data_IF_086870150728
#
_entry.id   IF_086870150728
#
_cell.length_a   1.000
_cell.length_b   1.000
_cell.length_c   1.000
_cell.angle_alpha   90.00
_cell.angle_beta   90.00
_cell.angle_gamma   90.00
#
_symmetry.space_group_name_H-M   'P 1'
#
loop_
_entity.id
_entity.type
_entity.pdbx_description
1 polymer ?
#
# COMPACT_ATOMS: atom_id res chain seq x y z
N UNK A 1 0.55 -24.83 -7.17
CA UNK A 1 -0.75 -23.91 -6.10
C UNK A 1 -0.46 -22.34 -6.15
N UNK A 2 0.42 -21.97 -6.75
CA UNK A 2 0.65 -20.45 -6.92
C UNK A 2 -0.47 -19.49 -7.92
N UNK A 3 -1.21 -19.81 -8.83
CA UNK A 3 -1.52 -19.30 -10.13
C UNK A 3 -3.35 -18.61 -9.75
N UNK A 4 -3.57 -19.53 -8.53
CA UNK A 4 -5.03 -19.31 -8.57
C UNK A 4 -5.56 -17.87 -7.93
N UNK A 5 -4.48 -17.34 -6.78
CA UNK A 5 -4.90 -16.33 -6.05
C UNK A 5 -5.04 -15.12 -7.14
N UNK A 6 -4.20 -15.20 -8.35
CA UNK A 6 -5.32 -14.33 -9.39
C UNK A 6 -6.19 -13.78 -10.14
N UNK A 7 -6.88 -14.42 -9.61
CA UNK A 7 -8.09 -14.60 -10.02
C UNK A 7 -9.35 -14.19 -8.79
N UNK A 8 -8.81 -14.04 -8.02
CA UNK A 8 -10.31 -13.71 -6.61
C UNK A 8 -10.50 -12.33 -7.02
N UNK A 9 -12.05 -12.45 -6.80
CA UNK A 9 -12.77 -11.18 -7.17
C UNK A 9 -12.16 -9.60 -6.18
N UNK A 10 -11.70 -9.79 -5.09
CA UNK A 10 -10.65 -9.35 -4.30
C UNK A 10 -9.68 -8.50 -5.03
N UNK A 11 -8.51 -8.85 -5.65
CA UNK A 11 -7.70 -8.28 -6.27
C UNK A 11 -8.30 -7.83 -7.20
N UNK A 12 -9.09 -7.72 -8.11
CA UNK A 12 -9.69 -6.63 -9.27
C UNK A 12 -10.02 -5.02 -8.68
N UNK A 13 -10.20 -5.15 -7.48
CA UNK A 13 -10.83 -3.75 -6.64
C UNK A 13 -10.12 -2.34 -7.11
N UNK A 14 -10.95 -1.76 -7.68
CA UNK A 14 -10.05 -0.28 -8.27
C UNK A 14 -10.59 0.24 -6.50
N UNK A 15 -9.42 1.56 -6.68
CA UNK A 15 -9.68 2.73 -5.25
C UNK A 15 -11.13 3.27 -5.61
N UNK A 16 -11.66 3.84 -4.40
CA UNK A 16 -12.84 4.50 -3.91
C UNK A 16 -12.51 6.21 -4.11
N UNK A 17 -11.52 6.18 -3.72
CA UNK A 17 -10.84 7.70 -3.27
C UNK A 17 -9.52 8.04 -4.05
N UNK A 18 -8.85 7.90 -5.60
CA UNK A 18 -7.55 7.87 -6.12
C UNK A 18 -6.92 9.18 -5.30
N UNK A 19 -8.00 10.52 -5.54
CA UNK A 19 -7.03 11.46 -5.68
C UNK A 19 -6.41 11.91 -3.85
N UNK A 20 -7.20 11.00 -2.80
CA UNK A 20 -6.60 10.86 -1.57
C UNK A 20 -5.74 10.49 -1.53
N UNK A 21 -5.30 9.44 -1.63
CA UNK A 21 -4.41 8.22 -2.17
C UNK A 21 -3.23 9.13 -2.56
N UNK A 22 -3.40 9.88 -3.34
CA UNK A 22 -2.35 10.59 -4.55
C UNK A 22 -1.63 11.88 -3.37
N UNK A 23 -2.47 12.45 -2.74
CA UNK A 23 -2.05 13.49 -1.56
C UNK A 23 -1.29 12.58 -0.43
N UNK A 24 -1.56 11.07 -0.19
CA UNK A 24 -0.99 10.84 1.50
C UNK A 24 0.30 10.15 1.06
N UNK A 25 0.13 10.12 -0.83
CA UNK A 25 1.59 9.34 -0.77
C UNK A 25 2.64 11.18 -0.44
N UNK A 26 1.90 11.87 -1.49
CA UNK A 26 2.84 12.84 -1.41
C UNK A 26 3.33 13.38 0.02
N UNK A 27 2.31 13.42 1.10
CA UNK A 27 2.63 13.49 2.58
C UNK A 27 3.41 12.67 3.32
N UNK A 28 3.35 11.53 2.91
CA UNK A 28 4.05 10.00 3.54
C UNK A 28 5.59 10.51 2.91
N UNK A 29 5.84 11.00 1.52
CA UNK A 29 6.81 11.11 0.77
C UNK A 29 8.28 12.10 1.84
N UNK A 30 6.90 13.35 2.46
CA UNK A 30 7.25 14.43 3.05
C UNK A 30 7.88 13.95 4.63
N UNK A 31 6.73 13.12 4.69
CA UNK A 31 7.61 12.30 5.85
C UNK A 31 8.84 11.64 6.37
N UNK A 32 8.74 10.81 5.04
CA UNK A 32 10.09 9.84 5.41
C UNK A 32 10.65 10.81 5.01
N UNK A 33 11.00 11.79 4.13
CA UNK A 33 12.50 12.79 3.97
C UNK A 33 12.78 13.19 5.34
N UNK A 34 11.96 13.50 5.82
CA UNK A 34 11.68 14.97 7.41
C UNK A 34 12.79 13.51 8.25
N UNK A 35 12.15 11.90 8.29
CA UNK A 35 12.52 10.94 8.76
C UNK A 35 14.12 10.43 8.41
N UNK A 36 14.31 10.41 7.71
CA UNK A 36 15.44 9.87 7.22
C UNK A 36 16.88 10.98 7.42
N UNK A 37 16.23 12.42 7.43
CA UNK A 37 17.73 13.72 8.03
C UNK A 37 17.52 13.67 9.57
N UNK A 38 16.34 13.23 10.10
CA UNK A 38 16.15 13.37 11.33
C UNK A 38 17.19 11.94 11.96
N UNK A 39 16.76 10.87 11.72
CA UNK A 39 17.53 9.57 12.00
C UNK A 39 18.97 9.72 11.19
N UNK A 40 19.32 10.23 10.02
CA UNK A 40 20.36 10.08 9.97
C UNK A 40 21.09 10.78 10.56
N UNK A 41 21.14 12.16 10.93
CA UNK A 41 22.03 13.19 11.51
C UNK A 41 22.45 12.93 13.38
N UNK A 42 21.30 11.55 13.84
CA UNK A 42 21.54 11.31 14.98
C UNK A 42 22.43 9.97 15.03
N UNK A 43 22.62 9.42 13.71
CA UNK A 43 23.30 8.13 13.79
C UNK A 43 24.87 9.07 14.22
N UNK A 44 26.01 8.31 14.52
CA UNK A 44 25.64 6.92 15.47
C UNK A 44 25.51 7.22 16.50
N UNK A 45 25.40 7.94 17.15
CA UNK A 45 25.02 8.81 18.76
C UNK A 45 25.31 9.97 19.15
N UNK A 46 24.63 11.11 17.99
CA UNK A 46 24.94 12.37 18.01
C UNK A 46 24.39 13.07 19.56
N UNK A 47 23.28 12.31 20.13
CA UNK A 47 23.01 13.19 21.00
C UNK A 47 22.32 12.14 22.26
N UNK A 48 21.99 11.01 21.77
CA UNK A 48 21.16 10.07 22.58
C UNK A 48 22.14 9.76 23.88
N UNK A 49 23.70 9.59 24.16
CA UNK A 49 24.72 9.68 24.94
C UNK A 49 24.12 11.09 26.11
N UNK A 50 24.50 12.05 25.07
CA UNK A 50 24.43 13.63 26.07
C UNK A 50 22.88 13.41 26.53
N UNK A 51 21.96 13.06 25.46
CA UNK A 51 20.41 13.33 26.67
C UNK A 51 20.58 12.30 27.52
N UNK A 52 20.97 11.16 27.52
CA UNK A 52 20.99 10.05 28.67
C UNK A 52 22.11 10.30 30.04
N UNK A 53 22.89 11.13 30.04
CA UNK A 53 23.84 12.00 30.76
C UNK A 53 22.89 13.54 31.71
N UNK A 54 22.21 13.96 30.48
CA UNK A 54 21.58 15.32 31.19
C UNK A 54 20.58 15.03 31.91
N UNK A 55 19.68 13.82 31.67
CA UNK A 55 18.47 13.41 32.45
C UNK A 55 19.33 13.03 33.78
N UNK A 56 19.91 11.60 33.50
CA UNK A 56 21.28 11.37 35.15
C UNK A 56 21.41 12.54 36.18
N UNK A 57 22.19 13.71 35.47
CA UNK A 57 22.45 14.95 36.35
C UNK A 57 21.78 15.68 37.31
N UNK A 58 20.35 15.77 36.26
CA UNK A 58 18.72 15.88 36.85
C UNK A 58 18.14 14.82 37.56
N UNK A 59 18.76 13.36 37.82
CA UNK A 59 18.08 12.30 38.28
C UNK A 59 16.93 11.84 38.00
N UNK A 60 16.41 12.05 36.69
CA UNK A 60 15.63 12.03 35.95
C UNK A 60 15.22 10.28 35.30
N UNK A 61 16.54 9.56 35.17
CA UNK A 61 16.55 8.36 34.91
C UNK A 61 18.31 8.08 35.09
N UNK A 62 18.75 6.61 34.54
CA UNK A 62 19.82 5.93 35.21
C UNK A 62 21.08 6.10 34.37
N UNK A 63 22.07 6.05 34.77
CA UNK A 63 23.41 6.81 34.24
C UNK A 63 23.54 5.64 32.78
N UNK A 64 24.52 6.97 32.22
CA UNK A 64 24.60 5.74 31.20
C UNK A 64 26.17 5.01 31.24
N UNK A 65 27.27 5.58 32.28
CA UNK A 65 28.47 5.11 33.05
C UNK A 65 28.33 4.06 33.56
N UNK A 66 27.09 3.37 33.89
CA UNK A 66 26.72 2.09 34.61
C UNK A 66 27.18 0.66 34.17
N UNK A 67 27.24 0.93 32.50
CA UNK A 67 27.88 0.28 31.67
C UNK A 67 29.81 -0.05 32.33
N UNK A 68 29.98 1.07 31.83
CA UNK A 68 31.55 1.04 32.16
C UNK A 68 32.02 0.80 33.73
N UNK A 69 30.89 1.52 34.72
CA UNK A 69 31.13 0.66 36.13
C UNK A 69 31.31 -0.51 35.90
N UNK A 70 30.09 -1.39 35.49
CA UNK A 70 29.94 -2.85 35.71
C UNK A 70 30.97 -3.29 35.06
N UNK A 71 31.70 -3.35 33.82
CA UNK A 71 32.92 -3.82 33.16
C UNK A 71 34.11 -3.24 33.94
N UNK A 72 34.39 -2.32 34.76
CA UNK A 72 35.49 -2.14 35.44
C UNK A 72 35.69 -3.01 36.69
N UNK A 73 34.18 -2.99 37.06
CA UNK A 73 34.38 -3.75 38.12
C UNK A 73 34.06 -5.43 38.17
N UNK A 74 34.24 -5.90 37.14
CA UNK A 74 33.66 -7.69 36.79
C UNK A 74 32.41 -7.99 37.28
N UNK A 75 31.61 -7.04 37.07
CA UNK A 75 30.10 -7.22 37.30
C UNK A 75 29.55 -7.37 36.18
N UNK A 76 28.30 -8.73 36.25
CA UNK A 76 27.29 -8.77 35.42
C UNK A 76 26.68 -7.45 34.87
N UNK A 77 26.92 -7.37 33.29
CA UNK A 77 26.52 -5.86 32.41
C UNK A 77 25.00 -5.62 32.83
N UNK A 78 24.81 -4.68 32.93
CA UNK A 78 23.38 -3.69 33.50
C UNK A 78 22.54 -3.93 31.67
N UNK A 79 21.40 -4.09 31.68
CA UNK A 79 20.16 -4.34 30.61
C UNK A 79 20.13 -3.21 30.84
N UNK A 80 20.58 -2.12 29.35
CA UNK A 80 20.15 -1.09 29.09
C UNK A 80 18.91 -0.94 28.46
N UNK A 81 18.39 0.32 28.90
CA UNK A 81 17.21 0.27 28.86
C UNK A 81 16.72 0.65 27.15
N UNK A 82 15.41 0.46 26.85
CA UNK A 82 15.58 -0.03 25.45
C UNK A 82 15.88 1.44 24.23
N UNK A 83 15.12 2.01 25.05
CA UNK A 83 15.23 3.49 24.79
C UNK A 83 16.77 4.46 24.16
N UNK A 84 17.61 4.32 24.95
CA UNK A 84 18.96 4.34 25.47
C UNK A 84 19.78 3.46 24.48
N UNK A 85 19.17 2.14 24.23
CA UNK A 85 19.69 1.35 22.85
C UNK A 85 20.12 1.52 21.33
N UNK A 86 21.21 1.12 21.23
CA UNK A 86 21.82 1.45 19.91
C UNK A 86 20.92 0.50 18.67
N UNK A 87 20.20 -0.69 19.69
CA UNK A 87 19.04 -1.24 18.57
C UNK A 87 17.94 -0.33 17.96
N UNK A 88 17.46 0.50 19.18
CA UNK A 88 16.43 1.29 18.66
C UNK A 88 16.90 2.11 17.87
N UNK A 89 18.09 3.10 17.87
CA UNK A 89 18.37 4.12 16.91
C UNK A 89 19.01 3.40 15.41
N UNK A 90 19.15 1.87 15.50
CA UNK A 90 19.39 1.28 14.08
C UNK A 90 18.11 0.84 13.35
N UNK A 91 17.11 0.56 14.34
CA UNK A 91 15.96 0.58 14.33
C UNK A 91 15.13 1.43 13.21
N UNK A 92 15.21 2.45 13.67
CA UNK A 92 14.57 3.42 13.50
C UNK A 92 14.98 4.20 12.03
N UNK A 93 16.77 4.39 11.77
CA UNK A 93 17.20 4.28 10.46
C UNK A 93 16.77 3.14 9.16
N UNK A 94 16.63 2.18 9.91
CA UNK A 94 16.38 0.89 9.37
C UNK A 94 15.01 1.12 8.87
N UNK A 95 13.83 1.49 9.33
CA UNK A 95 12.16 1.54 8.93
C UNK A 95 12.19 2.90 8.22
N UNK A 96 12.84 3.84 8.38
CA UNK A 96 12.78 5.31 7.69
C UNK A 96 13.81 4.66 5.98
N UNK A 97 14.91 4.11 5.74
CA UNK A 97 15.05 3.61 4.40
C UNK A 97 14.16 2.67 4.00
N UNK A 98 13.66 1.98 4.92
CA UNK A 98 12.52 0.71 4.36
C UNK A 98 11.34 1.25 3.61
N UNK A 99 10.90 2.42 4.56
CA UNK A 99 9.67 3.12 4.35
C UNK A 99 9.62 4.05 2.96
N UNK A 100 11.41 4.59 2.61
CA UNK A 100 11.63 5.27 1.43
C UNK A 100 11.72 4.26 0.26
N UNK A 101 12.15 2.90 0.09
CA UNK A 101 12.22 2.11 -0.87
C UNK A 101 10.69 1.58 -1.38
N UNK A 102 10.03 1.76 -0.08
CA UNK A 102 8.69 0.96 -0.14
C UNK A 102 8.04 2.00 -0.90
N UNK A 103 8.33 3.50 -0.68
CA UNK A 103 7.27 4.32 -1.39
C UNK A 103 8.01 4.89 -2.79
N UNK A 104 8.91 4.31 -3.02
CA UNK A 104 9.64 4.48 -4.22
C UNK A 104 9.04 3.27 -5.44
N UNK A 105 8.98 1.74 -5.18
CA UNK A 105 8.12 0.98 -5.12
C UNK A 105 6.53 1.42 -5.97
N UNK A 106 5.85 1.79 -4.27
CA UNK A 106 5.05 2.34 -4.40
C UNK A 106 4.14 3.34 -5.75
N UNK A 107 5.23 4.22 -5.95
CA UNK A 107 4.81 5.67 -6.86
C UNK A 107 5.03 4.47 -8.34
N UNK A 108 5.78 3.55 -8.73
CA UNK A 108 6.19 2.84 -9.86
C UNK A 108 4.92 1.79 -10.02
N UNK A 109 4.19 1.34 -8.90
CA UNK A 109 3.11 0.42 -9.11
C UNK A 109 1.90 1.53 -9.59
N UNK A 110 1.69 2.26 -8.75
CA UNK A 110 0.64 3.13 -8.98
C UNK A 110 0.62 3.60 -10.85
N UNK A 111 1.76 3.90 -11.53
CA UNK A 111 2.06 4.57 -12.49
C UNK A 111 1.86 3.27 -13.56
N UNK A 112 2.02 1.91 -12.88
CA UNK A 112 1.77 0.55 -13.60
C UNK A 112 0.54 0.21 -13.81
N UNK A 113 -0.23 1.13 -12.81
CA UNK A 113 -1.81 0.48 -12.25
C UNK A 113 -1.88 -0.87 -11.82
N UNK A 114 -0.85 -1.11 -11.05
CA UNK A 114 -0.72 -2.67 -10.70
C UNK A 114 -1.20 -2.59 -8.61
N UNK A 115 -1.21 -0.72 -8.24
CA UNK A 115 -1.59 -0.52 -7.15
C UNK A 115 -3.09 -1.10 -6.76
N UNK A 116 -3.03 -2.34 -6.25
CA UNK A 116 -4.19 -3.09 -5.80
C UNK A 116 -4.45 -2.40 -4.27
N UNK A 117 -5.84 -2.02 -3.49
CA UNK A 117 -6.24 -2.03 -2.10
C UNK A 117 -5.43 -3.20 -1.22
N UNK A 118 -5.85 -4.37 -1.59
CA UNK A 118 -5.04 -5.44 -0.73
C UNK A 118 -3.40 -5.59 -0.51
N UNK A 119 -2.94 -5.20 -1.89
CA UNK A 119 -1.54 -4.90 -1.66
C UNK A 119 -1.21 -3.93 -0.52
N UNK A 120 -1.86 -2.72 -0.86
CA UNK A 120 -1.80 -1.45 -0.18
C UNK A 120 -1.57 -1.40 1.19
N UNK A 121 -2.75 -2.30 1.87
CA UNK A 121 -3.60 -2.82 3.37
C UNK A 121 -2.69 -3.58 4.17
N UNK A 122 -1.76 -4.50 3.28
CA UNK A 122 -1.05 -5.78 3.75
C UNK A 122 0.78 -4.52 4.25
N UNK A 123 0.96 -3.59 3.52
CA UNK A 123 2.10 -2.90 3.24
C UNK A 123 1.65 -1.90 4.53
N UNK A 124 0.54 -1.28 4.25
CA UNK A 124 1.14 0.05 4.73
C UNK A 124 0.34 -0.72 6.38
N UNK A 125 -0.30 -1.54 6.20
CA UNK A 125 -0.22 -2.34 7.76
C UNK A 125 1.14 -2.57 8.20
N UNK A 126 1.81 -3.47 7.51
CA UNK A 126 2.87 -3.80 8.33
C UNK A 126 4.16 -2.56 8.65
N UNK A 127 3.50 -1.62 7.83
CA UNK A 127 5.27 -0.35 8.28
C UNK A 127 4.20 0.64 9.30
N UNK A 128 3.00 0.26 9.67
CA UNK A 128 2.01 1.18 10.75
C UNK A 128 2.64 0.39 12.12
N UNK A 129 2.72 -0.86 11.66
CA UNK A 129 3.42 -2.00 13.27
C UNK A 129 4.48 -1.49 13.94
N UNK A 130 5.48 -1.67 12.35
CA UNK A 130 6.89 -1.13 12.18
C UNK A 130 7.37 0.47 13.71
N UNK A 131 6.42 1.73 12.82
CA UNK A 131 6.38 2.73 13.63
C UNK A 131 5.56 2.65 15.18
N UNK A 132 4.64 2.03 15.28
CA UNK A 132 4.13 1.72 16.53
C UNK A 132 5.03 1.55 17.69
N UNK A 133 6.35 0.65 17.23
CA UNK A 133 7.32 -0.13 17.50
C UNK A 133 8.54 1.05 17.80
N UNK A 134 9.17 1.42 16.84
CA UNK A 134 9.56 3.19 16.88
C UNK A 134 9.07 4.08 18.04
N UNK A 135 7.77 4.20 18.01
CA UNK A 135 7.30 5.33 18.76
C UNK A 135 7.52 4.53 20.63
N UNK A 136 6.72 3.39 20.62
CA UNK A 136 6.99 2.82 22.43
C UNK A 136 8.59 2.94 22.48
N UNK A 137 9.28 2.45 21.44
CA UNK A 137 10.89 2.78 21.96
C UNK A 137 11.45 3.71 22.56
N UNK A 138 11.03 5.41 21.62
CA UNK A 138 11.65 6.60 21.76
C UNK A 138 10.69 6.77 22.84
N UNK A 139 9.92 6.48 23.30
CA UNK A 139 8.67 6.83 24.57
C UNK A 139 8.71 6.00 25.65
N UNK A 140 9.92 4.97 25.51
CA UNK A 140 9.93 3.65 26.27
C UNK A 140 10.08 3.85 28.02
N UNK A 141 10.18 3.09 29.10
CA UNK A 141 10.55 3.49 30.24
C UNK A 141 12.01 3.20 30.10
N UNK A 142 12.41 3.45 31.57
CA UNK A 142 13.60 2.69 31.99
C UNK A 142 14.07 2.99 33.56
N UNK A 143 13.99 1.55 33.71
CA UNK A 143 13.94 0.95 35.04
C UNK A 143 15.35 0.18 35.70
N UNK A 144 16.49 0.83 34.86
CA UNK A 144 17.59 0.23 34.89
C UNK A 144 18.03 0.37 36.45
N UNK A 145 18.07 1.57 36.62
CA UNK A 145 18.26 2.21 38.20
C UNK A 145 16.77 2.47 39.45
N UNK A 146 16.85 1.04 40.55
CA UNK A 146 15.76 2.01 41.37
C UNK A 146 15.21 2.97 42.44
N UNK A 147 16.75 3.91 42.05
CA UNK A 147 16.81 5.19 42.87
C UNK A 147 16.45 6.05 41.67
N UNK A 148 16.49 6.18 40.48
CA UNK A 148 15.68 7.37 39.53
C UNK A 148 15.04 6.29 38.32
N UNK A 149 13.67 5.82 38.75
CA UNK A 149 12.65 5.09 38.02
C UNK A 149 12.28 6.10 36.95
N UNK A 150 11.99 6.12 35.76
CA UNK A 150 11.41 6.60 34.54
C UNK A 150 10.84 5.88 33.70
N UNK A 151 9.25 6.51 33.86
CA UNK A 151 8.05 5.52 32.67
C UNK A 151 8.13 5.88 31.52
N UNK A 152 8.94 7.14 31.29
CA UNK A 152 8.74 7.85 29.79
C UNK A 152 10.13 8.45 29.78
N UNK A 153 10.72 8.73 28.70
CA UNK A 153 12.22 8.93 27.97
C UNK A 153 12.04 10.51 28.64
N UNK A 154 12.72 11.44 29.70
CA UNK A 154 12.75 12.60 29.98
C UNK A 154 12.92 13.77 29.31
N UNK A 155 13.08 13.36 27.99
CA UNK A 155 13.00 14.76 27.15
C UNK A 155 11.87 14.41 26.38
N UNK A 156 10.79 13.89 26.64
CA UNK A 156 9.68 13.80 25.89
C UNK A 156 8.62 14.32 26.92
N UNK A 157 8.83 13.87 28.68
CA UNK A 157 7.94 13.75 29.73
C UNK A 157 8.24 15.71 29.76
N UNK A 158 9.12 15.91 29.89
CA UNK A 158 9.94 17.52 30.30
C UNK A 158 10.63 18.39 29.04
N UNK A 159 10.21 19.78 29.59
CA UNK A 159 11.10 20.70 28.77
C UNK A 159 12.29 20.79 28.44
N UNK A 160 12.86 21.23 27.03
CA UNK A 160 14.50 21.37 26.66
C UNK A 160 15.21 22.34 27.78
N UNK A 161 14.55 22.96 28.74
CA UNK A 161 15.01 23.74 29.66
C UNK A 161 16.34 23.19 30.37
N UNK A 162 15.95 21.94 31.31
CA UNK A 162 16.82 21.33 31.64
C UNK A 162 18.43 20.86 30.49
N UNK A 163 17.86 21.07 29.09
CA UNK A 163 19.73 21.05 28.56
C UNK A 163 20.33 22.15 27.96
N UNK A 164 19.48 23.33 28.46
CA UNK A 164 20.36 24.75 28.12
C UNK A 164 21.36 25.02 28.99
N UNK A 165 21.36 24.29 30.46
CA UNK A 165 22.75 24.51 31.12
C UNK A 165 23.88 24.19 30.57
N UNK A 166 23.90 22.75 29.47
CA UNK A 166 24.78 22.04 28.95
C UNK A 166 25.23 22.49 27.35
N UNK A 167 24.26 23.50 27.12
CA UNK A 167 24.76 23.94 25.42
C UNK A 167 23.68 23.10 24.49
N UNK A 168 22.85 21.58 24.53
CA UNK A 168 22.07 20.87 24.27
C UNK A 168 20.80 21.12 24.02
N UNK A 169 20.34 22.30 24.13
CA UNK A 169 19.07 22.32 24.25
C UNK A 169 18.53 22.06 22.26
N UNK A 170 19.23 22.23 21.75
CA UNK A 170 19.15 21.84 20.18
C UNK A 170 18.86 20.35 20.28
N UNK A 171 19.42 19.69 20.51
CA UNK A 171 19.48 18.41 20.83
C UNK A 171 18.43 17.77 21.52
N UNK A 172 17.80 18.15 21.82
CA UNK A 172 16.80 18.10 22.99
C UNK A 172 15.07 18.23 21.46
N UNK A 173 15.23 19.71 21.18
CA UNK A 173 14.62 19.87 20.37
C UNK A 173 14.76 18.90 19.07
N UNK A 174 15.38 18.58 18.43
CA UNK A 174 15.68 17.61 17.95
C UNK A 174 15.23 16.50 17.88
N UNK A 175 15.15 15.76 19.15
CA UNK A 175 14.78 14.45 19.62
C UNK A 175 13.36 14.01 19.42
N UNK A 176 12.82 15.49 20.27
CA UNK A 176 11.13 15.68 20.04
C UNK A 176 10.45 16.00 18.83
N UNK A 177 11.51 16.87 17.68
CA UNK A 177 11.37 16.72 16.39
C UNK A 177 11.42 14.89 15.52
N UNK A 178 12.43 14.38 16.14
CA UNK A 178 12.27 13.01 15.49
C UNK A 178 10.94 12.35 16.09
N UNK A 179 10.74 12.68 17.37
CA UNK A 179 9.42 11.28 18.18
C UNK A 179 8.08 12.46 17.40
N UNK A 180 8.46 13.47 17.15
CA UNK A 180 6.94 14.17 16.60
C UNK A 180 6.86 13.56 14.70
N UNK A 181 7.79 13.46 14.22
CA UNK A 181 8.27 12.83 12.70
C UNK A 181 7.39 11.52 13.10
N UNK A 182 7.77 10.72 13.94
CA UNK A 182 7.94 9.20 14.17
C UNK A 182 6.19 9.01 13.96
N UNK A 183 5.25 9.78 15.32
CA UNK A 183 3.96 9.83 15.14
C UNK A 183 3.15 10.50 14.36
N UNK A 184 3.71 11.49 13.31
CA UNK A 184 3.26 11.88 12.06
C UNK A 184 3.17 10.75 11.07
N UNK A 185 4.16 10.16 10.89
CA UNK A 185 4.05 9.00 10.18
C UNK A 185 3.59 7.41 10.27
N UNK A 186 3.04 6.97 12.01
CA UNK A 186 2.42 6.10 12.26
C UNK A 186 1.00 6.72 12.01
N UNK A 187 0.41 7.62 11.97
CA UNK A 187 -0.96 8.11 11.64
C UNK A 187 -1.40 8.10 10.19
N UNK A 188 -0.10 8.66 9.27
CA UNK A 188 -0.32 8.67 8.11
C UNK A 188 -0.39 7.09 7.61
N UNK A 189 0.42 6.21 7.63
CA UNK A 189 0.66 4.63 7.55
C UNK A 189 -0.87 4.20 8.33
N UNK A 190 -1.42 4.87 9.31
CA UNK A 190 -2.76 4.25 9.90
C UNK A 190 -3.78 4.57 8.74
N UNK A 191 -3.99 5.48 8.60
CA UNK A 191 -5.00 6.23 7.72
C UNK A 191 -4.57 5.60 6.64
N UNK A 192 -4.08 5.52 5.91
CA UNK A 192 -3.68 4.72 4.56
C UNK A 192 -4.27 3.18 4.33
N UNK A 193 -3.80 2.57 6.03
CA UNK A 193 -4.23 1.26 6.34
C UNK A 193 -5.92 1.20 6.36
N UNK A 194 -6.35 2.31 6.92
CA UNK A 194 -8.17 2.53 7.39
C UNK A 194 -8.66 2.45 5.65
N UNK A 195 -7.95 3.35 4.80
CA UNK A 195 -8.32 3.79 3.72
C UNK A 195 -8.42 2.45 2.84
N UNK A 196 -7.62 1.41 3.17
CA UNK A 196 -7.04 -0.18 1.82
C UNK A 196 -8.60 -0.34 2.05
N UNK A 197 -8.65 -1.06 3.65
CA UNK A 197 -9.52 -1.73 4.51
C UNK A 197 -10.89 -1.03 4.10
N UNK A 198 -11.18 0.19 4.48
CA UNK A 198 -12.34 0.69 3.40
C UNK A 198 -12.55 0.50 2.47
N UNK A 199 -11.44 0.51 1.26
CA UNK A 199 -11.62 -0.01 -0.09
C UNK A 199 -11.87 -1.01 -0.50
N UNK A 200 -11.61 -2.18 0.11
CA UNK A 200 -11.36 -3.51 0.12
C UNK A 200 -13.36 -4.05 0.60
N UNK A 201 -13.84 -3.11 1.52
CA UNK A 201 -15.27 -3.60 1.87
C UNK A 201 -16.18 -2.97 0.79
N UNK A 202 -16.96 -3.86 0.01
CA UNK A 202 -17.94 -3.90 -1.23
C UNK A 202 -18.89 -3.23 -1.07
N UNK A 203 -19.10 -2.06 -1.64
CA UNK A 203 -20.29 -1.05 -1.86
C UNK A 203 -21.58 -1.88 -2.00
N UNK A 204 -22.36 -1.92 -1.60
CA UNK A 204 -24.10 -2.21 -1.92
C UNK A 204 -24.13 -2.28 -3.55
N UNK A 205 -24.07 -1.18 -4.36
CA UNK A 205 -24.30 -1.46 -5.50
C UNK A 205 -22.66 -2.34 -6.65
N UNK A 206 -21.79 -2.79 -6.14
CA UNK A 206 -21.06 -4.09 -6.50
C UNK A 206 -21.77 -5.24 -5.38
N UNK A 207 -21.69 -5.15 -5.10
CA UNK A 207 -22.47 -6.95 -4.16
C UNK A 207 -24.18 -7.25 -4.94
N UNK A 208 -24.88 -5.89 -5.57
CA UNK A 208 -25.74 -6.35 -6.37
C UNK A 208 -25.43 -6.93 -8.10
N UNK A 209 -24.10 -6.39 -8.46
CA UNK A 209 -23.40 -6.05 -9.72
C UNK A 209 -22.82 -7.52 -9.92
N UNK A 210 -21.76 -8.00 -8.62
CA UNK A 210 -21.97 -9.23 -8.50
C UNK A 210 -22.47 -10.60 -8.27
N UNK A 211 -23.98 -10.14 -8.09
CA UNK A 211 -25.01 -10.77 -7.27
C UNK A 211 -25.53 -11.03 -8.73
N UNK A 212 -25.51 -10.28 -9.47
CA UNK A 212 -26.03 -10.39 -11.18
C UNK A 212 -25.41 -11.28 -11.90
N UNK A 213 -24.09 -10.86 -12.01
CA UNK A 213 -22.97 -11.75 -12.64
C UNK A 213 -22.95 -12.95 -12.44
N UNK A 214 -23.31 -12.85 -11.28
CA UNK A 214 -23.06 -14.55 -10.90
C UNK A 214 -24.46 -15.32 -10.81
N UNK A 215 -25.26 -15.19 -11.47
CA UNK A 215 -26.97 -15.24 -11.82
C UNK A 215 -26.57 -15.60 -12.91
N UNK A 216 -26.35 -14.64 -13.90
CA UNK A 216 -25.96 -14.66 -15.52
C UNK A 216 -25.31 -16.08 -15.96
N UNK A 217 -23.88 -15.97 -14.60
CA UNK A 217 -23.18 -16.77 -15.08
C UNK A 217 -23.79 -18.32 -14.61
N UNK A 218 -24.35 -18.27 -13.75
CA UNK A 218 -25.06 -19.57 -13.16
C UNK A 218 -26.41 -20.00 -14.05
N UNK A 219 -26.93 -18.90 -14.53
CA UNK A 219 -28.16 -19.16 -15.75
C UNK A 219 -27.16 -20.03 -16.83
N UNK A 220 -26.24 -19.58 -17.08
CA UNK A 220 -25.42 -19.39 -18.85
C UNK A 220 -25.03 -21.23 -18.27
N UNK A 221 -24.58 -21.59 -17.06
CA UNK A 221 -23.63 -22.90 -16.90
C UNK A 221 -25.15 -23.70 -17.08
N UNK A 222 -26.39 -23.56 -16.46
CA UNK A 222 -27.32 -24.44 -15.94
C UNK A 222 -28.05 -24.31 -17.43
N UNK A 223 -28.05 -23.75 -18.66
CA UNK A 223 -27.98 -23.34 -19.90
C UNK A 223 -27.64 -24.48 -20.75
N UNK A 224 -26.13 -24.41 -20.47
CA UNK A 224 -24.77 -25.55 -21.21
C UNK A 224 -25.45 -27.00 -20.81
N UNK A 225 -25.50 -27.21 -19.25
CA UNK A 225 -26.08 -28.12 -18.39
C UNK A 225 -26.69 -29.32 -18.99
N UNK A 226 -28.05 -28.50 -19.62
CA UNK A 226 -29.46 -29.21 -19.81
C UNK A 226 -29.50 -29.47 -21.38
N UNK A 227 -28.37 -28.89 -22.01
CA UNK A 227 -28.40 -29.66 -23.60
C UNK A 227 -27.89 -31.54 -23.33
N UNK A 228 -29.18 -32.32 -23.23
CA UNK A 228 -29.19 -33.77 -22.90
C UNK A 228 -28.24 -34.62 -23.57
N UNK A 229 -27.62 -35.64 -23.16
CA UNK A 229 -26.43 -36.78 -23.48
C UNK A 229 -28.26 -37.83 -24.49
N UNK A 230 -27.75 -37.48 -25.58
CA UNK A 230 -27.87 -39.03 -26.47
C UNK A 230 -26.52 -39.69 -27.08
N UNK A 231 -26.24 -41.08 -26.41
CA UNK A 231 -25.68 -42.37 -26.98
C UNK A 231 -24.80 -41.97 -27.68
N UNK A 232 -23.50 -41.99 -28.28
CA UNK A 232 -22.29 -43.24 -28.65
C UNK A 232 -21.11 -42.96 -28.83
N UNK A 233 -19.91 -43.67 -28.22
CA UNK A 233 -19.04 -43.53 -28.58
C UNK A 233 -17.50 -42.63 -28.89
N UNK A 234 -16.53 -42.55 -28.43
CA UNK A 234 -15.57 -41.78 -27.63
C UNK A 234 -14.39 -41.21 -28.08
N UNK A 235 -13.57 -40.63 -27.13
CA UNK A 235 -12.29 -39.98 -27.02
C UNK A 235 -12.01 -39.33 -28.77
N UNK A 236 -11.74 -37.92 -28.46
CA UNK A 236 -10.70 -37.42 -28.93
C UNK A 236 -10.63 -35.71 -28.39
N UNK A 237 -9.80 -34.85 -28.04
CA UNK A 237 -9.27 -33.49 -27.96
C UNK A 237 -9.89 -32.14 -27.71
N UNK A 238 -9.59 -31.91 -26.78
CA UNK A 238 -9.67 -30.32 -26.76
C UNK A 238 -9.43 -29.82 -27.53
N UNK A 239 -10.81 -28.84 -28.22
CA UNK A 239 -11.37 -27.41 -29.00
C UNK A 239 -11.15 -26.23 -28.31
N UNK A 240 -9.74 -26.04 -28.37
CA UNK A 240 -10.05 -24.17 -28.37
C UNK A 240 -10.79 -23.94 -29.09
N UNK A 241 -11.41 -22.45 -28.88
CA UNK A 241 -12.07 -21.89 -29.00
C UNK A 241 -12.25 -21.17 -31.07
N UNK A 242 -13.59 -21.26 -31.32
CA UNK A 242 -14.01 -20.44 -32.84
C UNK A 242 -15.28 -19.95 -32.23
N UNK A 243 -15.30 -18.73 -31.91
CA UNK A 243 -16.92 -18.09 -31.67
C UNK A 243 -16.96 -17.14 -32.92
N UNK A 244 -18.10 -17.51 -33.82
CA UNK A 244 -18.65 -17.10 -34.54
C UNK A 244 -18.55 -17.97 -35.52
N UNK A 245 -19.46 -18.93 -36.41
CA UNK A 245 -19.98 -18.76 -37.29
C UNK A 245 -22.11 -19.37 -37.13
N UNK A 246 -22.97 -18.36 -37.03
CA UNK A 246 -24.11 -18.66 -37.17
C UNK A 246 -24.20 -17.74 -38.06
N UNK A 247 -24.21 -18.29 -39.16
CA UNK A 247 -25.02 -17.44 -40.35
C UNK A 247 -25.54 -18.51 -41.23
N UNK A 248 -26.86 -18.75 -40.62
CA UNK A 248 -28.03 -18.74 -41.67
C UNK A 248 -27.79 -18.68 -43.15
N UNK A 249 -27.62 -19.43 -43.89
CA UNK A 249 -28.05 -18.93 -45.33
C UNK A 249 -28.21 -17.79 -45.95
N UNK A 250 -27.81 -16.18 -46.35
CA UNK A 250 -27.75 -15.53 -47.17
C UNK A 250 -26.68 -15.46 -48.34
N UNK A 251 -27.36 -15.18 -49.45
CA UNK A 251 -26.47 -15.55 -50.51
C UNK A 251 -25.50 -14.11 -51.17
N UNK A 252 -25.21 -12.98 -49.82
CA UNK A 252 -24.73 -11.84 -49.83
C UNK A 252 -23.55 -11.55 -49.62
N UNK A 253 -22.59 -12.78 -49.56
CA UNK A 253 -21.14 -13.27 -49.17
C UNK A 253 -20.50 -14.00 -50.29
N UNK A 254 -20.85 -13.76 -51.30
CA UNK A 254 -19.71 -14.50 -51.94
C UNK A 254 -18.62 -13.50 -52.53
N UNK A 255 -17.15 -13.95 -52.43
CA UNK A 255 -16.34 -13.30 -52.76
C UNK A 255 -15.80 -12.90 -54.14
N UNK A 256 -16.25 -11.88 -54.70
CA UNK A 256 -16.61 -11.21 -56.11
C UNK A 256 -15.57 -11.13 -56.64
N UNK A 257 -15.12 -11.82 -58.02
CA UNK A 257 -14.02 -12.42 -58.66
C UNK A 257 -14.16 -10.74 -59.60
N UNK A 258 -13.65 -10.10 -60.08
CA UNK A 258 -13.19 -8.91 -60.54
C UNK A 258 -13.86 -9.12 -61.65
N UNK A 259 -14.86 -9.79 -62.46
CA UNK A 259 -15.45 -10.09 -63.91
C UNK A 259 -17.09 -9.56 -63.77
N UNK A 260 -17.16 -9.41 -62.05
CA UNK A 260 -18.21 -8.90 -61.06
C UNK A 260 -18.34 -7.90 -60.89
N UNK A 261 -17.53 -6.62 -60.85
CA UNK A 261 -17.41 -5.54 -60.11
C UNK A 261 -17.73 -4.31 -61.88
N UNK A 262 -17.50 -4.99 -63.11
CA UNK A 262 -17.36 -3.95 -64.26
C UNK A 262 -19.15 -4.01 -64.46
N UNK A 263 -20.16 -4.73 -64.00
CA UNK A 263 -21.65 -4.73 -64.00
C UNK A 263 -21.85 -3.51 -63.16
N UNK A 264 -21.68 -4.26 -61.73
CA UNK A 264 -21.73 -3.28 -60.57
C UNK A 264 -21.81 -1.53 -60.91
N UNK A 265 -20.50 -1.08 -61.53
CA UNK A 265 -20.32 -0.23 -61.83
C UNK A 265 -21.09 1.00 -63.05
N UNK A 266 -21.61 0.23 -63.60
CA UNK A 266 -22.44 0.52 -64.99
C UNK A 266 -24.25 0.76 -64.55
N UNK A 267 -24.71 0.08 -63.13
CA UNK A 267 -25.73 0.13 -62.38
C UNK A 267 -26.24 1.59 -61.77
N UNK A 268 -25.11 2.01 -60.92
CA UNK A 268 -25.36 3.06 -60.68
C UNK A 268 -25.16 4.14 -60.95
N UNK A 269 -24.75 4.49 -62.67
CA UNK A 269 -24.99 5.67 -63.16
C UNK A 269 -26.30 6.18 -64.07
N UNK A 270 -27.54 5.25 -63.51
CA UNK A 270 -28.72 5.80 -64.15
C UNK A 270 -29.66 6.45 -62.88
N UNK A 271 -30.00 7.95 -63.39
CA UNK A 271 -30.76 8.55 -62.23
C UNK A 271 -31.94 8.81 -62.73
N UNK A 272 -32.61 6.97 -63.21
CA UNK A 272 -34.50 7.87 -63.36
C UNK A 272 -35.81 6.72 -63.15
N UNK A 273 -35.44 6.06 -61.84
CA UNK A 273 -35.93 5.49 -61.05
C UNK A 273 -36.73 5.58 -59.89
N UNK A 274 -36.35 6.95 -59.03
CA UNK A 274 -36.85 8.09 -57.85
C UNK A 274 -37.78 9.14 -58.25
N UNK A 275 -38.46 8.38 -58.94
CA UNK A 275 -40.16 9.58 -58.76
C UNK A 275 -41.11 9.14 -59.39
N UNK A 276 -41.68 8.49 -58.48
CA UNK A 276 -43.61 8.70 -58.30
C UNK A 276 -44.29 8.77 -57.43
N UNK A 277 -43.88 9.89 -57.52
CA UNK A 277 -45.07 10.52 -56.28
C UNK A 277 -46.44 10.43 -56.75
N UNK A 278 -47.32 10.01 -56.32
CA UNK A 278 -48.60 9.53 -56.61
C UNK A 278 -49.41 11.18 -56.88
N UNK A 279 -50.90 10.90 -57.79
CA UNK A 279 -51.20 11.70 -58.97
C UNK A 279 -52.84 11.70 -58.45
N UNK A 280 -53.54 12.84 -58.31
CA UNK A 280 -54.95 13.22 -58.60
C UNK A 280 -55.54 12.76 -57.60
N UNK A 281 -57.06 13.38 -56.35
CA UNK A 281 -57.04 15.05 -56.69
C UNK A 281 -57.83 15.34 -55.56
#
# INVERSE_FOLDING_TARGET
MVFGCLSSPIMKRKWKFPKVIIWLNVIELAGTVAALVMFGIADPDLYRTKMWQIGYDNGFNSSPDEVLYAYANYRPLPKIAFVWSQTLQNFNIGISVLTMFIQLCKVVMFIMHIWYPLLSTIINGLLTVCWIVSIYGQAGPDHTDPDHPSNVAWYIAKSCSYAAPSGNEHYCQMAKGAFAVTVFMMVIFLANTILGIHSLIPSRLERSVNALDLEDNIETSTKVGKRVKTTDSPDSERQWEMQNMQQSMDPSKQPFTPRTLAFKSLDRQLPLRATSAPRFA
#
